data_IF_000318198292
#
_entry.id   IF_000318198292
#
_cell.length_a   1.000
_cell.length_b   1.000
_cell.length_c   1.000
_cell.angle_alpha   90.00
_cell.angle_beta   90.00
_cell.angle_gamma   90.00
#
_symmetry.space_group_name_H-M   'P 1'
#
loop_
_entity.id
_entity.type
_entity.pdbx_description
1 polymer ?
#
# COMPACT_ATOMS: atom_id res chain seq x y z
N UNK A 1 -16.61 -39.64 -44.46
CA UNK A 1 -15.19 -39.03 -43.51
C UNK A 1 -14.94 -37.88 -44.64
N UNK A 2 -15.70 -37.01 -43.58
CA UNK A 2 -15.46 -35.47 -44.07
C UNK A 2 -15.11 -34.46 -42.36
N UNK A 3 -13.98 -33.87 -42.90
CA UNK A 3 -13.00 -33.77 -41.83
C UNK A 3 -13.70 -32.01 -41.63
N UNK A 4 -13.89 -31.95 -40.58
CA UNK A 4 -14.99 -30.41 -40.07
C UNK A 4 -13.29 -29.51 -40.00
N UNK A 5 -13.31 -28.12 -40.09
CA UNK A 5 -12.19 -27.66 -39.64
C UNK A 5 -12.82 -26.46 -39.17
N UNK A 6 -13.05 -25.95 -38.02
CA UNK A 6 -13.34 -24.75 -37.22
C UNK A 6 -12.29 -23.62 -36.84
N UNK A 7 -11.98 -23.13 -37.14
CA UNK A 7 -11.06 -22.20 -36.65
C UNK A 7 -11.75 -21.52 -35.36
N UNK A 8 -10.60 -22.00 -34.40
CA UNK A 8 -10.66 -21.02 -32.45
C UNK A 8 -10.15 -19.82 -33.34
N UNK A 9 -10.87 -18.75 -32.49
CA UNK A 9 -11.11 -17.51 -32.48
C UNK A 9 -9.93 -17.06 -31.65
N UNK A 10 -8.82 -16.85 -31.86
CA UNK A 10 -7.60 -15.97 -30.74
C UNK A 10 -8.09 -14.52 -30.25
N UNK A 11 -8.54 -14.64 -29.53
CA UNK A 11 -8.94 -13.01 -28.85
C UNK A 11 -7.23 -12.37 -28.13
N UNK A 12 -7.18 -11.36 -28.80
CA UNK A 12 -5.54 -10.60 -28.58
C UNK A 12 -5.79 -10.21 -27.03
N UNK A 13 -4.61 -11.03 -26.44
CA UNK A 13 -4.10 -10.25 -25.29
C UNK A 13 -3.14 -9.27 -25.97
N UNK A 14 -3.69 -7.90 -25.24
CA UNK A 14 -2.88 -6.48 -26.11
C UNK A 14 -1.78 -6.03 -24.72
N UNK A 15 -1.03 -7.14 -25.11
CA UNK A 15 0.55 -6.23 -24.08
C UNK A 15 0.78 -4.53 -24.21
N UNK A 16 0.30 -4.26 -23.16
CA UNK A 16 0.50 -2.49 -22.93
C UNK A 16 2.22 -1.86 -22.79
N UNK A 17 2.62 -2.03 -23.92
CA UNK A 17 3.83 -0.83 -23.95
C UNK A 17 3.94 -0.10 -25.37
N UNK A 18 4.03 1.23 -25.55
CA UNK A 18 4.33 2.00 -26.46
C UNK A 18 3.90 3.48 -25.71
N UNK A 19 5.24 3.78 -25.55
CA UNK A 19 5.18 5.52 -25.70
C UNK A 19 4.89 6.27 -27.03
N UNK A 20 4.49 7.53 -26.58
CA UNK A 20 4.49 8.42 -28.01
C UNK A 20 4.70 9.30 -27.18
N UNK A 21 6.02 9.98 -27.62
CA UNK A 21 6.20 11.44 -27.45
C UNK A 21 5.14 12.87 -28.44
N UNK A 22 4.79 13.89 -27.92
CA UNK A 22 5.26 14.99 -28.94
C UNK A 22 3.76 16.33 -28.84
N UNK A 23 5.00 17.22 -27.94
CA UNK A 23 4.53 18.55 -28.84
C UNK A 23 3.55 19.76 -28.40
N UNK A 24 3.51 20.49 -27.24
CA UNK A 24 3.62 22.41 -27.26
C UNK A 24 2.34 22.40 -27.02
N UNK A 25 2.44 23.83 -27.21
CA UNK A 25 1.50 25.19 -27.43
C UNK A 25 -0.21 25.07 -26.74
N UNK A 26 -0.52 26.04 -25.68
CA UNK A 26 -0.35 27.09 -25.61
C UNK A 26 -0.86 28.07 -24.28
N UNK A 27 -0.15 28.90 -23.80
CA UNK A 27 -0.68 30.16 -23.12
C UNK A 27 -1.54 31.27 -23.82
N UNK A 28 -2.72 31.17 -22.49
CA UNK A 28 -3.57 32.00 -22.86
C UNK A 28 -4.00 32.99 -21.57
N UNK A 29 -3.61 34.18 -20.80
CA UNK A 29 -3.63 34.81 -20.19
C UNK A 29 -4.88 35.87 -20.03
N UNK A 30 -5.92 35.65 -19.14
CA UNK A 30 -7.14 36.21 -19.29
C UNK A 30 -7.61 36.96 -17.84
N UNK A 31 -7.40 38.53 -17.89
CA UNK A 31 -7.53 39.27 -16.58
C UNK A 31 -8.21 39.64 -16.08
N UNK A 32 -8.92 39.98 -14.95
CA UNK A 32 -9.89 41.26 -14.35
C UNK A 32 -10.62 41.06 -13.68
N UNK A 33 -11.16 41.11 -12.84
CA UNK A 33 -12.60 41.62 -12.32
C UNK A 33 -12.69 41.52 -10.55
N UNK A 34 -12.76 42.93 -10.39
CA UNK A 34 -12.89 43.27 -8.84
C UNK A 34 -14.13 44.06 -8.56
N UNK A 35 -15.21 43.55 -7.66
CA UNK A 35 -16.01 44.02 -7.11
C UNK A 35 -16.70 43.29 -5.94
N UNK A 36 -16.07 43.78 -4.63
CA UNK A 36 -16.70 45.25 -3.91
C UNK A 36 -18.01 44.56 -3.26
N UNK A 37 -17.65 44.64 -1.56
CA UNK A 37 -18.90 44.26 -0.91
C UNK A 37 -18.72 43.94 0.91
N UNK A 38 -18.68 44.83 1.92
CA UNK A 38 -19.13 44.86 2.98
C UNK A 38 -17.82 44.01 3.90
N UNK A 39 -17.39 44.84 5.03
CA UNK A 39 -16.69 44.22 6.30
C UNK A 39 -18.17 44.22 7.70
N UNK A 40 -18.25 42.45 7.70
CA UNK A 40 -18.66 42.35 9.13
C UNK A 40 -17.33 41.52 9.46
N UNK A 41 -17.11 42.23 11.00
CA UNK A 41 -16.70 41.83 12.19
C UNK A 41 -17.57 40.70 12.87
N UNK A 42 -16.83 39.71 12.71
CA UNK A 42 -17.35 38.32 13.49
C UNK A 42 -15.89 37.94 14.16
N UNK A 43 -16.20 37.91 15.41
CA UNK A 43 -14.80 37.63 16.37
C UNK A 43 -14.47 35.82 15.73
N UNK A 44 -13.49 35.31 16.22
CA UNK A 44 -12.99 33.94 15.52
C UNK A 44 -13.82 33.28 17.07
N UNK A 45 -15.08 32.47 16.45
CA UNK A 45 -15.72 31.39 17.19
C UNK A 45 -15.14 30.02 16.78
N UNK A 46 -14.05 29.52 17.51
CA UNK A 46 -13.52 28.08 17.22
C UNK A 46 -13.98 27.06 16.67
N UNK A 47 -14.48 26.71 15.37
CA UNK A 47 -15.47 26.33 14.35
C UNK A 47 -14.61 24.49 14.85
N UNK A 48 -15.87 23.91 15.71
CA UNK A 48 -15.64 22.52 15.20
C UNK A 48 -15.73 22.37 13.80
N UNK A 49 -15.37 21.14 13.00
CA UNK A 49 -15.21 20.55 12.11
C UNK A 49 -16.83 20.15 11.82
N UNK A 50 -17.52 21.11 11.01
CA UNK A 50 -18.59 20.18 11.03
C UNK A 50 -18.84 18.67 10.32
N UNK A 51 -19.96 17.84 11.14
CA UNK A 51 -19.68 16.71 10.61
C UNK A 51 -19.98 16.54 8.87
N UNK A 52 -19.82 15.55 7.87
CA UNK A 52 -19.69 16.03 6.43
C UNK A 52 -20.94 15.41 6.00
N UNK A 53 -21.84 16.49 5.40
CA UNK A 53 -23.03 16.41 4.58
C UNK A 53 -22.49 14.98 4.03
N UNK A 54 -23.41 14.49 4.01
CA UNK A 54 -23.89 13.62 2.92
C UNK A 54 -24.69 13.82 1.83
N UNK A 55 -24.81 14.13 1.03
CA UNK A 55 -25.14 15.30 -0.16
C UNK A 55 -25.99 13.24 -0.05
N UNK A 56 -27.37 13.20 -0.44
CA UNK A 56 -28.30 12.08 -0.52
C UNK A 56 -28.09 11.66 -1.90
N UNK A 57 -27.64 12.32 -2.90
CA UNK A 57 -26.95 12.00 -4.21
C UNK A 57 -25.94 10.99 -4.57
N UNK A 58 -24.49 10.96 -3.30
CA UNK A 58 -23.34 10.23 -3.73
C UNK A 58 -22.74 9.79 -2.18
N UNK A 59 -23.29 8.25 -2.11
CA UNK A 59 -22.56 7.98 -1.15
C UNK A 59 -20.90 7.41 -0.72
N UNK A 60 -20.16 8.73 -0.55
CA UNK A 60 -19.01 9.06 -0.67
C UNK A 60 -18.88 10.19 0.32
N UNK A 61 -18.08 10.56 1.56
CA UNK A 61 -18.37 11.36 2.31
C UNK A 61 -17.53 12.75 2.08
N UNK A 62 -17.83 13.94 1.95
CA UNK A 62 -17.25 14.81 1.51
C UNK A 62 -16.25 15.43 2.58
N UNK A 63 -14.99 14.44 2.17
CA UNK A 63 -13.94 14.45 3.23
C UNK A 63 -12.69 15.84 2.85
N UNK A 64 -12.70 16.84 3.79
CA UNK A 64 -11.56 17.94 3.58
C UNK A 64 -10.24 17.50 2.82
N UNK A 65 -9.47 18.44 2.42
CA UNK A 65 -8.20 17.65 2.09
C UNK A 65 -7.14 18.70 2.69
N UNK A 66 -5.53 18.44 2.54
CA UNK A 66 -4.36 19.20 3.34
C UNK A 66 -4.20 19.80 1.72
N UNK A 67 -4.32 21.27 2.01
CA UNK A 67 -4.48 22.09 0.62
C UNK A 67 -3.18 22.42 0.07
N UNK A 68 -1.76 22.19 0.98
CA UNK A 68 -0.77 22.34 0.34
C UNK A 68 -0.37 20.94 1.27
N UNK A 69 -0.05 19.49 1.28
CA UNK A 69 0.80 18.53 1.43
C UNK A 69 2.10 18.35 1.57
N UNK A 70 2.97 18.47 2.38
CA UNK A 70 4.11 18.23 2.45
C UNK A 70 4.57 16.99 1.57
N UNK A 71 5.84 17.24 1.19
CA UNK A 71 6.85 16.10 0.31
C UNK A 71 7.40 15.35 1.47
N UNK A 72 6.40 14.54 2.25
CA UNK A 72 6.68 13.39 3.62
C UNK A 72 5.45 12.88 3.97
N UNK A 73 5.45 12.32 4.57
CA UNK A 73 4.48 11.43 5.19
C UNK A 73 3.78 12.59 6.30
N UNK A 74 2.74 12.61 6.03
CA UNK A 74 1.88 13.79 7.19
C UNK A 74 0.61 13.26 7.89
N UNK A 75 0.16 13.66 8.73
CA UNK A 75 -1.12 13.83 9.13
C UNK A 75 -2.58 13.62 8.27
N UNK A 76 -3.15 12.98 7.82
CA UNK A 76 -4.65 13.45 6.75
C UNK A 76 -5.22 14.43 7.67
N UNK A 77 -6.93 14.78 7.35
CA UNK A 77 -7.67 15.36 7.27
C UNK A 77 -8.55 14.63 8.41
N UNK A 78 -8.62 13.23 8.12
CA UNK A 78 -9.64 11.89 9.36
C UNK A 78 -8.66 10.95 8.81
N UNK A 79 -9.00 9.96 10.33
CA UNK A 79 -9.17 8.74 10.32
C UNK A 79 -10.29 7.76 9.04
N UNK A 80 -10.00 6.90 8.07
CA UNK A 80 -10.95 6.55 7.83
C UNK A 80 -11.52 5.46 8.75
N UNK A 81 -13.20 5.42 8.70
CA UNK A 81 -13.69 3.87 8.98
C UNK A 81 -13.78 2.98 7.74
N UNK A 82 -13.79 1.30 8.56
CA UNK A 82 -13.94 0.45 7.66
C UNK A 82 -14.75 -0.24 8.78
N UNK A 83 -15.37 -1.67 8.53
CA UNK A 83 -15.45 -2.85 8.88
C UNK A 83 -14.94 -3.78 8.57
N UNK A 84 -14.31 -4.68 9.35
CA UNK A 84 -13.86 -5.64 9.13
C UNK A 84 -14.38 -7.02 9.51
N UNK A 85 -14.30 -8.19 8.40
CA UNK A 85 -14.69 -9.06 7.86
C UNK A 85 -13.95 -10.00 8.86
N UNK A 86 -14.62 -11.42 8.72
CA UNK A 86 -14.33 -12.68 9.33
C UNK A 86 -12.94 -12.81 8.70
N UNK A 87 -12.11 -13.00 9.26
CA UNK A 87 -10.37 -13.41 8.44
C UNK A 87 -10.59 -15.05 7.95
N UNK A 88 -10.18 -15.48 7.16
CA UNK A 88 -10.49 -16.63 6.00
C UNK A 88 -8.94 -17.53 6.32
N UNK A 89 -8.83 -18.26 6.35
CA UNK A 89 -7.79 -19.13 6.24
C UNK A 89 -7.37 -20.16 4.74
N UNK A 90 -6.70 -19.96 3.77
CA UNK A 90 -6.60 -20.87 2.54
C UNK A 90 -5.19 -21.61 2.64
N UNK A 91 -4.78 -22.49 2.97
CA UNK A 91 -3.55 -23.02 3.09
C UNK A 91 -2.65 -22.38 3.77
N UNK A 92 -1.25 -21.54 3.69
CA UNK A 92 -0.69 -20.87 4.05
C UNK A 92 -0.92 -19.44 4.05
N UNK A 93 -2.18 -19.56 3.82
CA UNK A 93 -2.48 -17.67 3.92
C UNK A 93 -3.55 -17.69 4.88
N UNK A 94 -3.59 -16.32 5.44
CA UNK A 94 -4.80 -15.97 6.32
C UNK A 94 -4.93 -14.62 5.56
N UNK A 95 -6.51 -14.45 4.74
CA UNK A 95 -6.64 -13.36 4.50
C UNK A 95 -7.66 -12.68 5.32
N UNK A 96 -7.19 -11.16 5.68
CA UNK A 96 -8.18 -10.22 6.99
C UNK A 96 -9.16 -8.89 5.57
N UNK A 97 -10.59 -9.31 5.18
CA UNK A 97 -10.76 -8.33 4.51
C UNK A 97 -11.72 -7.47 5.47
N UNK A 98 -11.42 -6.37 4.52
CA UNK A 98 -11.88 -4.81 5.00
C UNK A 98 -13.00 -4.05 4.18
N UNK A 99 -13.77 -3.48 4.48
CA UNK A 99 -15.00 -2.64 3.79
C UNK A 99 -14.83 -1.35 4.60
N UNK A 100 -14.75 -0.10 3.24
CA UNK A 100 -15.09 0.79 3.59
C UNK A 100 -15.80 1.70 2.55
N UNK A 101 -16.45 3.01 2.39
CA UNK A 101 -16.71 3.93 1.87
C UNK A 101 -15.49 3.87 0.23
N UNK A 102 -15.99 4.04 -1.11
CA UNK A 102 -14.98 4.54 -1.82
C UNK A 102 -13.87 5.66 -1.82
N UNK A 103 -12.73 5.29 -1.61
CA UNK A 103 -11.92 5.75 -1.17
C UNK A 103 -10.68 6.49 -2.52
N UNK A 104 -10.42 7.37 -2.30
CA UNK A 104 -9.45 8.15 -3.55
C UNK A 104 -7.91 7.45 -2.64
N UNK A 105 -7.40 7.52 -3.59
CA UNK A 105 -5.69 6.84 -3.73
C UNK A 105 -4.94 6.97 -4.93
N UNK A 106 -4.07 7.26 -4.85
CA UNK A 106 -2.70 7.65 -5.80
C UNK A 106 -2.15 6.22 -6.40
N UNK A 107 -2.03 5.82 -7.87
CA UNK A 107 -1.31 4.97 -8.37
C UNK A 107 0.23 5.02 -8.75
N UNK A 108 1.29 4.96 -8.29
CA UNK A 108 2.56 4.85 -8.44
C UNK A 108 2.92 4.85 -9.62
N UNK A 109 3.33 5.36 -10.80
CA UNK A 109 4.24 4.93 -11.67
C UNK A 109 5.46 5.54 -12.04
N UNK A 110 6.56 4.83 -11.66
CA UNK A 110 8.10 5.69 -11.77
C UNK A 110 7.95 6.47 -10.51
N UNK A 111 8.16 7.78 -10.55
CA UNK A 111 8.13 8.94 -9.57
C UNK A 111 6.49 9.48 -9.46
N UNK A 112 5.83 9.48 -10.79
CA UNK A 112 4.47 9.95 -10.60
C UNK A 112 3.14 9.76 -9.85
N UNK A 113 2.79 9.91 -9.06
CA UNK A 113 1.44 9.90 -8.51
C UNK A 113 0.36 10.43 -9.45
N UNK A 114 -0.43 9.03 -9.76
CA UNK A 114 -1.90 9.64 -10.48
C UNK A 114 -3.41 9.05 -9.40
N UNK A 115 -4.06 10.48 -9.23
CA UNK A 115 -4.81 10.31 -8.31
C UNK A 115 -6.02 9.51 -8.99
N UNK A 116 -6.47 8.65 -8.40
CA UNK A 116 -7.61 7.82 -8.77
C UNK A 116 -8.79 8.32 -8.11
N UNK A 117 -10.28 8.71 -8.46
CA UNK A 117 -11.31 9.23 -8.02
C UNK A 117 -12.57 8.33 -7.82
N UNK A 118 -13.02 8.26 -6.74
CA UNK A 118 -14.17 7.55 -6.77
C UNK A 118 -15.21 7.71 -7.47
N UNK A 119 -15.42 7.24 -9.18
CA UNK A 119 -16.44 7.79 -9.88
C UNK A 119 -17.77 6.92 -9.76
N UNK A 120 -17.51 5.80 -8.38
CA UNK A 120 -18.52 4.62 -8.48
C UNK A 120 -19.05 5.04 -7.44
N UNK A 121 -21.21 4.66 -7.35
CA UNK A 121 -21.49 4.29 -5.55
C UNK A 121 -20.70 2.64 -5.74
N UNK A 122 -20.14 2.55 -4.63
CA UNK A 122 -20.03 1.57 -3.93
C UNK A 122 -19.16 1.34 -2.87
N UNK A 123 -18.35 0.84 -2.68
CA UNK A 123 -17.46 0.31 -1.70
C UNK A 123 -16.12 0.31 -1.99
N UNK A 124 -15.07 0.54 -0.96
CA UNK A 124 -13.95 0.30 -1.34
C UNK A 124 -13.59 -0.91 -0.55
N UNK A 125 -12.80 -2.37 -1.24
CA UNK A 125 -13.40 -3.63 -0.85
C UNK A 125 -11.41 -3.23 -0.48
N UNK A 126 -10.75 -4.15 0.71
CA UNK A 126 -9.32 -4.23 1.10
C UNK A 126 -9.57 -5.66 1.34
N UNK A 127 -7.96 -5.95 1.53
CA UNK A 127 -7.88 -7.10 2.20
C UNK A 127 -6.40 -7.08 2.67
N UNK A 128 -5.94 -8.17 3.96
CA UNK A 128 -4.23 -8.11 4.22
C UNK A 128 -4.41 -9.54 3.55
N UNK A 129 -3.24 -9.75 3.36
CA UNK A 129 -2.48 -11.21 2.87
C UNK A 129 -1.30 -11.24 3.73
N UNK A 130 -1.88 -12.51 4.92
CA UNK A 130 -0.54 -13.16 5.80
C UNK A 130 -0.12 -14.46 5.64
N UNK A 131 1.03 -14.44 6.63
CA UNK A 131 1.30 -15.70 6.85
C UNK A 131 0.49 -16.78 7.38
N UNK A 132 -0.05 -17.64 7.22
CA UNK A 132 -0.65 -18.45 8.87
C UNK A 132 -0.12 -18.97 10.26
N UNK A 133 1.09 -19.07 9.56
CA UNK A 133 2.10 -19.85 10.36
C UNK A 133 2.43 -18.18 11.70
N UNK A 134 2.97 -17.66 11.02
CA UNK A 134 3.77 -16.53 11.78
C UNK A 134 2.85 -14.82 12.22
N UNK A 135 1.41 -15.32 11.22
CA UNK A 135 0.82 -14.13 11.44
C UNK A 135 1.25 -12.63 10.91
N UNK A 136 2.77 -12.88 10.12
CA UNK A 136 3.08 -11.53 9.27
C UNK A 136 2.36 -11.08 8.23
N UNK A 137 2.43 -10.01 7.54
CA UNK A 137 2.17 -9.75 6.23
C UNK A 137 2.96 -9.80 5.46
N UNK A 138 2.40 -10.20 4.30
CA UNK A 138 3.33 -10.54 3.02
C UNK A 138 3.46 -9.26 1.98
N UNK A 139 4.45 -8.53 2.34
CA UNK A 139 4.23 -7.11 1.53
C UNK A 139 5.18 -7.56 -0.26
N UNK A 140 4.28 -8.21 -0.53
CA UNK A 140 4.82 -8.81 -2.59
C UNK A 140 3.51 -8.55 -2.84
N UNK A 141 3.53 -8.59 -4.28
CA UNK A 141 2.55 -8.61 -5.30
C UNK A 141 2.17 -10.25 -5.12
N UNK A 142 0.70 -10.66 -5.52
CA UNK A 142 0.69 -11.79 -4.82
C UNK A 142 -0.40 -12.14 -6.43
N UNK A 143 -0.36 -11.20 -7.38
CA UNK A 143 -1.46 -11.49 -8.67
C UNK A 143 -2.48 -11.48 -8.02
N UNK A 144 -3.26 -11.45 -7.34
CA UNK A 144 -4.48 -11.47 -6.88
C UNK A 144 -5.94 -10.73 -7.89
N UNK A 145 -6.71 -11.77 -7.86
CA UNK A 145 -8.27 -11.40 -8.89
C UNK A 145 -9.03 -11.92 -7.98
N UNK A 146 -10.37 -10.36 -8.15
CA UNK A 146 -11.27 -10.80 -7.05
C UNK A 146 -12.81 -10.68 -7.87
N UNK A 147 -13.38 -11.66 -7.83
CA UNK A 147 -14.58 -11.96 -8.37
C UNK A 147 -15.70 -11.31 -7.19
N UNK A 148 -16.46 -10.71 -7.55
CA UNK A 148 -17.81 -10.51 -6.56
C UNK A 148 -19.30 -10.86 -7.19
N UNK A 149 -19.66 -12.00 -6.61
CA UNK A 149 -20.62 -12.60 -6.53
C UNK A 149 -22.16 -12.06 -5.87
N UNK A 150 -23.30 -12.31 -6.99
CA UNK A 150 -24.51 -11.85 -6.25
C UNK A 150 -25.86 -13.17 -6.79
N UNK A 151 -26.44 -13.55 -6.48
CA UNK A 151 -26.91 -15.05 -6.25
C UNK A 151 -26.11 -16.05 -7.18
N UNK A 152 -24.75 -16.22 -6.90
CA UNK A 152 -24.06 -17.21 -7.97
C UNK A 152 -23.60 -16.64 -9.02
N UNK A 153 -23.97 -15.64 -9.22
CA UNK A 153 -23.51 -14.66 -10.69
C UNK A 153 -22.61 -14.04 -10.43
N UNK A 154 -21.51 -14.02 -11.14
CA UNK A 154 -20.44 -12.90 -11.36
C UNK A 154 -21.20 -11.47 -11.56
N UNK A 155 -21.07 -10.33 -10.94
CA UNK A 155 -21.37 -9.10 -11.17
C UNK A 155 -19.91 -8.34 -12.17
N UNK A 156 -19.16 -8.72 -11.02
CA UNK A 156 -17.46 -7.83 -11.38
C UNK A 156 -16.29 -8.79 -11.04
N UNK A 157 -15.29 -8.26 -11.92
CA UNK A 157 -14.17 -9.03 -11.62
C UNK A 157 -13.04 -7.87 -11.83
N UNK A 158 -12.24 -7.99 -10.92
CA UNK A 158 -10.84 -7.12 -10.99
C UNK A 158 -10.10 -7.33 -10.23
N UNK A 159 -8.60 -6.46 -10.50
CA UNK A 159 -7.16 -7.02 -9.91
C UNK A 159 -7.08 -6.19 -8.77
N UNK A 160 -6.72 -5.91 -7.55
CA UNK A 160 -6.65 -4.87 -6.34
C UNK A 160 -5.43 -4.40 -6.49
N UNK A 161 -5.03 -3.26 -5.91
CA UNK A 161 -3.55 -2.44 -6.01
C UNK A 161 -3.42 -2.90 -5.00
N UNK A 162 -2.06 -3.70 -4.67
CA UNK A 162 -1.12 -3.55 -3.86
C UNK A 162 -0.99 -2.32 -3.11
N UNK A 163 -1.06 -1.66 -1.97
CA UNK A 163 -1.42 -0.34 -1.55
C UNK A 163 -0.79 -0.24 -0.05
N UNK A 164 -0.38 0.77 0.38
CA UNK A 164 0.34 1.28 1.90
C UNK A 164 -0.83 2.09 2.36
N UNK A 165 -1.55 2.08 3.43
CA UNK A 165 -2.05 3.55 4.24
C UNK A 165 -1.20 3.03 5.81
N UNK A 166 -1.16 4.42 6.38
CA UNK A 166 -1.20 4.72 7.89
C UNK A 166 -1.78 3.92 9.34
N UNK A 167 -2.96 3.48 8.42
CA UNK A 167 -3.98 2.37 9.61
C UNK A 167 -3.85 1.06 9.83
N UNK A 168 -3.68 0.82 7.81
CA UNK A 168 -3.85 -0.46 7.18
C UNK A 168 -2.12 -1.51 7.07
N UNK A 169 -1.64 -0.17 6.87
CA UNK A 169 -0.39 -0.89 6.49
C UNK A 169 -0.21 -1.38 5.08
N UNK A 170 0.66 -2.24 4.80
CA UNK A 170 0.52 -2.82 3.25
C UNK A 170 -1.08 -3.56 2.84
N UNK A 171 -1.51 -3.65 2.33
CA UNK A 171 -3.05 -4.47 2.11
C UNK A 171 -2.88 -4.66 0.27
N UNK A 172 -4.27 -5.19 0.10
CA UNK A 172 -4.45 -5.14 -1.31
C UNK A 172 -6.12 -4.36 -1.46
N UNK A 173 -6.20 -3.16 -2.29
CA UNK A 173 -7.72 -2.89 -2.76
C UNK A 173 -8.27 -2.39 -3.83
N UNK A 174 -9.53 -2.16 -3.72
CA UNK A 174 -10.00 -1.18 -5.15
C UNK A 174 -11.24 -0.96 -4.80
N UNK A 175 -11.26 0.50 -5.39
CA UNK A 175 -13.22 0.61 -5.40
C UNK A 175 -13.73 0.31 -6.38
N UNK A 176 -15.38 -0.79 -5.77
CA UNK A 176 -16.07 -1.88 -6.38
C UNK A 176 -17.25 -1.24 -6.61
N UNK A 177 -18.10 -1.72 -7.69
CA UNK A 177 -19.22 -0.97 -8.04
C UNK A 177 -20.49 -1.34 -7.60
N UNK A 178 -20.79 -1.63 -6.30
CA UNK A 178 -22.22 -2.07 -5.54
C UNK A 178 -23.32 -0.66 -5.34
N UNK A 179 -24.13 -1.12 -6.03
CA UNK A 179 -25.48 -0.02 -5.79
C UNK A 179 -26.46 -0.98 -5.10
N UNK A 180 -26.71 -1.96 -5.26
CA UNK A 180 -28.32 -2.71 -5.24
C UNK A 180 -28.13 -3.66 -3.74
N UNK A 181 -28.95 -3.42 -2.71
CA UNK A 181 -28.94 -4.21 -1.21
C UNK A 181 -29.17 -5.27 -1.58
N UNK A 182 -28.61 -6.01 -0.87
CA UNK A 182 -28.64 -7.96 -0.86
C UNK A 182 -26.73 -8.54 -0.33
N UNK A 183 -26.98 -9.33 -0.42
CA UNK A 183 -25.98 -10.52 -0.04
C UNK A 183 -25.24 -10.78 -0.98
N UNK A 184 -23.63 -10.36 -0.74
CA UNK A 184 -22.52 -10.85 -1.71
C UNK A 184 -21.72 -11.57 -1.42
N UNK A 185 -20.79 -12.02 -2.55
CA UNK A 185 -19.97 -13.26 -2.25
C UNK A 185 -18.90 -12.52 -2.78
N UNK A 186 -17.48 -12.70 -2.43
CA UNK A 186 -16.50 -12.59 -2.56
C UNK A 186 -15.50 -13.21 -2.88
N UNK A 187 -15.01 -13.72 -3.72
CA UNK A 187 -13.55 -14.72 -4.44
C UNK A 187 -12.59 -13.87 -4.64
N UNK A 188 -10.94 -14.41 -3.67
CA UNK A 188 -10.14 -13.99 -3.94
C UNK A 188 -9.13 -15.08 -4.48
N UNK A 189 -8.78 -15.09 -5.92
CA UNK A 189 -7.77 -16.01 -6.45
C UNK A 189 -6.52 -15.49 -6.52
N UNK A 190 -6.10 -15.97 -5.35
CA UNK A 190 -4.31 -15.62 -5.25
C UNK A 190 -3.68 -16.38 -6.25
N UNK A 191 -2.30 -15.62 -6.48
CA UNK A 191 -1.64 -16.36 -7.50
C UNK A 191 -0.59 -16.93 -6.90
N UNK A 192 0.71 -18.10 -7.12
CA UNK A 192 1.63 -18.33 -6.86
C UNK A 192 2.83 -17.26 -6.62
N UNK A 193 3.61 -17.05 -5.81
CA UNK A 193 4.17 -15.70 -5.41
C UNK A 193 5.48 -15.76 -6.22
N UNK A 194 5.54 -14.64 -6.94
CA UNK A 194 6.81 -14.71 -7.91
C UNK A 194 8.10 -13.75 -7.36
N UNK A 195 7.67 -13.46 -6.11
CA UNK A 195 9.31 -12.61 -5.49
C UNK A 195 9.78 -13.44 -5.24
N UNK A 196 10.85 -13.14 -4.76
CA UNK A 196 12.08 -14.44 -3.62
C UNK A 196 11.87 -14.70 -2.62
N UNK A 197 11.60 -15.84 -2.51
CA UNK A 197 11.49 -16.68 -1.04
C UNK A 197 12.46 -17.97 -0.58
N UNK A 198 12.88 -17.43 1.04
CA UNK A 198 14.08 -17.97 1.45
C UNK A 198 13.80 -18.72 2.79
N UNK A 199 14.02 -19.24 3.68
CA UNK A 199 13.81 -19.96 4.69
C UNK A 199 13.02 -20.78 4.58
N UNK A 200 11.73 -20.63 5.55
CA UNK A 200 11.06 -21.93 5.77
C UNK A 200 9.64 -21.10 4.45
N UNK A 201 9.84 -20.28 3.90
CA UNK A 201 8.84 -19.66 2.96
C UNK A 201 9.13 -20.44 1.18
N UNK A 202 10.96 -21.12 1.08
CA UNK A 202 11.42 -20.76 -0.46
C UNK A 202 10.35 -22.33 -0.96
N UNK A 203 9.73 -23.21 -0.05
CA UNK A 203 8.67 -23.73 -0.97
C UNK A 203 7.13 -23.76 -0.22
N UNK A 204 7.04 -22.56 -0.04
CA UNK A 204 5.33 -22.08 0.51
C UNK A 204 5.07 -21.06 -0.36
N UNK A 205 3.90 -20.99 -0.59
CA UNK A 205 3.28 -20.05 -1.53
C UNK A 205 3.31 -19.95 -3.23
N UNK A 206 3.26 -21.22 -3.59
CA UNK A 206 3.62 -21.60 -5.00
C UNK A 206 2.60 -22.28 -5.78
N UNK A 207 1.35 -22.36 -4.96
CA UNK A 207 0.26 -22.87 -5.75
C UNK A 207 -0.74 -22.07 -5.27
N UNK A 208 -1.42 -21.91 -6.50
CA UNK A 208 -2.84 -20.99 -6.61
C UNK A 208 -3.76 -21.17 -5.41
N UNK A 209 -4.29 -20.23 -4.77
CA UNK A 209 -5.42 -20.42 -3.34
C UNK A 209 -6.29 -19.69 -4.18
N UNK A 210 -7.90 -20.05 -3.66
CA UNK A 210 -8.65 -18.94 -3.73
C UNK A 210 -9.24 -19.14 -2.21
N UNK A 211 -9.99 -18.02 -1.77
CA UNK A 211 -10.37 -17.54 -0.39
C UNK A 211 -12.08 -17.36 -0.78
N UNK A 212 -13.01 -17.14 0.03
CA UNK A 212 -13.92 -16.70 -0.50
C UNK A 212 -14.82 -16.15 1.20
N UNK A 213 -15.57 -15.15 1.32
CA UNK A 213 -16.03 -14.57 2.32
C UNK A 213 -17.21 -13.64 1.77
N UNK A 214 -18.43 -13.44 2.57
CA UNK A 214 -19.28 -12.62 2.38
C UNK A 214 -19.77 -12.02 2.94
N UNK A 215 -20.57 -10.61 2.92
CA UNK A 215 -21.02 -9.97 3.19
C UNK A 215 -22.18 -8.71 2.53
N UNK A 216 -22.76 -8.74 3.88
CA UNK A 216 -24.39 -8.07 3.07
C UNK A 216 -24.05 -6.02 3.25
N UNK A 217 -24.69 -5.88 1.99
CA UNK A 217 -24.46 -4.23 1.90
C UNK A 217 -26.15 -3.81 1.71
N UNK A 218 -26.64 -3.34 2.58
CA UNK A 218 -27.23 -1.91 2.54
C UNK A 218 -27.40 -0.29 3.28
N UNK A 219 -28.06 0.26 3.28
CA UNK A 219 -27.79 1.69 3.66
C UNK A 219 -27.27 1.88 5.00
N UNK A 220 -27.79 0.99 6.39
CA UNK A 220 -27.14 1.20 7.52
C UNK A 220 -25.94 1.00 7.87
N UNK A 221 -25.34 -0.63 6.87
CA UNK A 221 -23.73 -0.74 6.60
C UNK A 221 -23.59 0.57 5.89
N UNK A 222 -23.90 0.97 5.22
CA UNK A 222 -23.30 2.05 4.18
C UNK A 222 -23.33 3.75 5.08
N UNK A 223 -24.04 3.81 6.01
CA UNK A 223 -24.61 5.04 7.02
C UNK A 223 -23.21 4.50 8.19
N UNK A 224 -23.24 3.37 8.97
CA UNK A 224 -22.44 3.02 9.89
C UNK A 224 -20.64 3.36 9.50
N UNK A 225 -20.55 3.01 8.05
CA UNK A 225 -19.14 3.20 8.12
C UNK A 225 -18.81 5.12 7.70
N UNK A 226 -19.78 5.42 7.43
CA UNK A 226 -19.82 7.09 7.10
C UNK A 226 -19.79 8.01 8.46
N UNK A 227 -20.31 7.37 9.34
CA UNK A 227 -20.48 7.96 10.49
C UNK A 227 -19.19 7.50 11.88
N UNK A 228 -18.63 6.84 11.00
CA UNK A 228 -17.40 6.30 11.58
C UNK A 228 -16.63 7.14 11.30
N UNK A 229 -16.33 8.12 10.58
CA UNK A 229 -15.58 8.61 9.98
C UNK A 229 -14.81 9.80 11.50
N UNK A 230 -13.46 9.31 11.58
CA UNK A 230 -12.50 10.25 12.59
C UNK A 230 -12.12 11.46 12.70
N UNK A 231 -12.64 12.85 12.61
CA UNK A 231 -11.78 13.69 11.76
C UNK A 231 -10.83 14.37 12.48
N UNK A 232 -9.58 14.47 12.53
CA UNK A 232 -8.33 15.52 13.29
C UNK A 232 -8.72 16.84 13.63
N UNK A 233 -8.21 17.41 14.68
CA UNK A 233 -7.90 18.83 14.75
C UNK A 233 -7.63 19.47 13.98
N UNK A 234 -8.16 20.48 12.91
CA UNK A 234 -7.45 21.02 11.58
C UNK A 234 -6.14 21.95 12.07
N UNK A 235 -5.77 21.96 12.73
CA UNK A 235 -4.73 22.43 13.35
C UNK A 235 -3.37 21.29 13.14
N UNK A 236 -3.49 20.28 13.05
CA UNK A 236 -2.49 19.22 12.72
C UNK A 236 -2.81 18.54 11.37
N UNK A 237 -3.28 19.26 11.10
CA UNK A 237 -3.75 18.35 9.37
C UNK A 237 -2.56 19.05 8.93
N UNK A 238 -1.72 17.58 8.14
CA UNK A 238 -0.68 18.08 7.35
C UNK A 238 0.64 18.14 7.90
N UNK A 239 0.70 17.99 9.55
CA UNK A 239 1.40 17.75 10.53
C UNK A 239 2.64 17.00 10.01
N UNK A 240 4.02 16.76 9.75
CA UNK A 240 5.00 15.56 9.80
C UNK A 240 4.84 14.30 10.73
N UNK A 241 3.46 13.74 10.44
CA UNK A 241 3.59 12.48 11.78
C UNK A 241 2.58 11.39 11.07
N UNK A 242 2.41 10.01 11.38
CA UNK A 242 1.27 9.42 11.48
C UNK A 242 -0.01 8.82 12.16
N UNK A 243 -1.10 8.49 11.83
CA UNK A 243 -2.34 8.28 12.53
C UNK A 243 -1.52 6.44 12.20
N UNK A 244 -2.16 6.62 14.23
CA UNK A 244 -1.98 4.81 14.63
C UNK A 244 -2.31 4.12 13.72
N UNK A 245 -1.73 2.76 13.34
CA UNK A 245 -2.19 1.63 12.90
C UNK A 245 -3.20 1.36 14.11
N UNK A 246 -4.86 1.38 13.10
CA UNK A 246 -5.63 0.12 13.79
C UNK A 246 -5.49 -0.96 14.22
N UNK A 247 -5.09 -1.28 15.41
CA UNK A 247 -4.96 -2.44 16.76
C UNK A 247 -6.39 -2.63 16.34
N UNK A 248 -6.42 -4.18 16.09
CA UNK A 248 -7.82 -4.61 16.14
C UNK A 248 -8.74 -5.29 17.58
N UNK A 249 -9.13 -4.54 17.74
CA UNK A 249 -10.22 -4.90 19.00
C UNK A 249 -11.15 -6.30 19.12
N UNK A 250 -9.58 -6.96 18.95
CA UNK A 250 -10.35 -8.39 19.36
C UNK A 250 -10.18 -9.59 20.14
N UNK A 251 -11.35 -8.98 21.36
CA UNK A 251 -11.22 -9.74 22.82
C UNK A 251 -10.55 -10.89 23.14
N UNK A 252 -9.11 -11.23 23.50
CA UNK A 252 -8.55 -12.48 23.69
C UNK A 252 -6.96 -11.68 23.14
N UNK A 253 -6.05 -11.96 24.55
CA UNK A 253 -5.01 -11.55 24.78
C UNK A 253 -3.89 -12.08 23.44
N UNK A 254 -3.45 -11.38 22.51
CA UNK A 254 -1.62 -11.02 22.97
C UNK A 254 -1.39 -10.01 22.30
N UNK A 255 -0.46 -9.04 22.98
CA UNK A 255 0.15 -7.65 22.75
C UNK A 255 1.33 -8.37 21.31
N UNK A 256 0.93 -8.97 20.66
CA UNK A 256 1.58 -8.33 19.37
C UNK A 256 1.07 -7.79 18.39
N UNK A 257 1.54 -6.35 18.59
CA UNK A 257 0.73 -5.12 18.11
C UNK A 257 1.19 -5.58 16.46
N UNK A 258 0.19 -5.08 15.76
CA UNK A 258 -0.39 -5.08 14.30
C UNK A 258 1.33 -5.65 13.59
N UNK A 259 0.35 -6.99 12.48
CA UNK A 259 1.25 -7.25 11.77
C UNK A 259 1.70 -6.99 10.37
N UNK A 260 1.85 -5.36 10.96
CA UNK A 260 1.99 -4.47 9.49
C UNK A 260 3.24 -3.80 9.35
N UNK A 261 3.43 -3.86 10.67
CA UNK A 261 5.03 -3.33 11.12
C UNK A 261 6.23 -4.56 10.71
N UNK A 262 7.40 -4.11 9.96
CA UNK A 262 8.64 -4.93 10.38
C UNK A 262 9.37 -4.95 11.46
N UNK A 263 9.94 -5.74 11.62
CA UNK A 263 11.06 -5.45 12.68
C UNK A 263 11.39 -4.24 13.47
N UNK A 264 11.79 -4.21 14.37
CA UNK A 264 12.73 -2.86 14.83
C UNK A 264 13.91 -2.61 14.49
N UNK A 265 15.16 -2.33 13.79
CA UNK A 265 16.06 -1.94 13.78
C UNK A 265 17.00 -2.82 14.15
N UNK A 266 17.37 -3.29 15.67
CA UNK A 266 17.37 -3.78 16.70
C UNK A 266 17.52 -5.14 16.36
N UNK A 267 16.48 -5.39 16.41
CA UNK A 267 15.47 -7.24 15.77
C UNK A 267 16.19 -7.47 14.73
N UNK A 268 17.27 -7.06 13.91
CA UNK A 268 17.37 -7.77 12.80
C UNK A 268 19.12 -8.65 12.74
N UNK A 269 19.82 -9.54 12.68
CA UNK A 269 20.88 -10.28 12.74
C UNK A 269 21.86 -9.54 12.35
N UNK A 270 23.10 -9.79 12.45
CA UNK A 270 24.31 -9.07 11.79
C UNK A 270 24.81 -7.16 12.24
N UNK A 271 25.63 -7.44 11.40
CA UNK A 271 26.73 -5.83 12.07
C UNK A 271 25.36 -4.85 11.39
N UNK A 272 25.21 -4.21 12.18
CA UNK A 272 24.09 -2.90 12.36
C UNK A 272 25.46 -1.75 10.82
N UNK A 273 24.53 -1.35 9.78
CA UNK A 273 25.48 -0.27 8.89
C UNK A 273 25.01 0.53 9.32
N UNK A 274 23.94 1.00 9.71
CA UNK A 274 23.19 2.43 9.97
C UNK A 274 21.32 2.11 9.44
N UNK A 275 20.84 3.25 9.58
CA UNK A 275 19.70 4.01 8.91
C UNK A 275 19.39 5.16 8.26
N UNK A 276 19.82 4.60 7.00
CA UNK A 276 19.80 6.19 6.17
C UNK A 276 18.54 6.59 5.91
N UNK A 277 17.91 7.83 5.74
CA UNK A 277 16.89 8.08 5.37
C UNK A 277 16.48 8.88 3.88
N UNK A 278 16.22 8.61 2.88
CA UNK A 278 15.60 8.83 1.97
C UNK A 278 14.06 9.21 1.10
N UNK A 279 13.97 10.13 0.60
CA UNK A 279 12.03 10.54 0.42
C UNK A 279 11.40 10.23 1.41
N UNK A 280 11.47 10.55 2.96
CA UNK A 280 11.24 10.49 4.30
C UNK A 280 11.06 9.02 5.14
N UNK A 281 11.54 8.14 3.86
CA UNK A 281 11.37 6.43 4.48
C UNK A 281 12.69 6.65 5.02
N UNK A 282 13.02 5.16 5.83
CA UNK A 282 14.09 4.46 6.53
C UNK A 282 14.82 3.41 5.86
N UNK A 283 15.57 3.86 5.78
CA UNK A 283 16.44 1.76 5.28
C UNK A 283 17.41 1.48 6.06
N UNK A 284 16.97 0.14 7.20
CA UNK A 284 17.41 -0.34 7.89
C UNK A 284 18.53 -1.41 7.68
N UNK A 285 20.07 -0.92 7.28
CA UNK A 285 21.33 -1.74 6.48
C UNK A 285 21.56 -2.41 7.53
N UNK A 286 21.64 -3.62 7.43
CA UNK A 286 22.44 -4.95 7.99
C UNK A 286 23.58 -5.59 7.03
N UNK A 287 24.87 -6.10 7.88
CA UNK A 287 25.36 -7.17 7.31
C UNK A 287 25.42 -8.00 7.98
N UNK A 288 25.08 -9.58 6.80
CA UNK A 288 25.16 -10.30 7.86
C UNK A 288 26.26 -11.49 7.24
N UNK A 289 27.03 -12.33 8.45
CA UNK A 289 28.48 -12.94 7.87
C UNK A 289 27.92 -14.80 8.01
N UNK A 290 26.80 -14.49 8.99
CA UNK A 290 26.23 -16.10 9.19
C UNK A 290 25.15 -16.27 9.08
N UNK A 291 24.38 -16.62 7.97
CA UNK A 291 23.30 -16.68 7.72
C UNK A 291 22.75 -17.75 6.36
N UNK A 292 21.57 -18.18 6.77
CA UNK A 292 21.30 -18.77 5.50
C UNK A 292 20.85 -18.42 4.19
N UNK A 293 20.59 -16.99 4.02
CA UNK A 293 20.41 -15.97 2.95
C UNK A 293 21.98 -16.26 1.52
N UNK A 294 22.69 -16.82 2.43
CA UNK A 294 23.76 -16.90 1.21
C UNK A 294 25.32 -17.85 1.81
N UNK A 295 25.90 -18.35 1.14
CA UNK A 295 26.90 -18.88 1.51
C UNK A 295 28.33 -17.99 2.00
N UNK A 296 28.07 -16.80 1.73
CA UNK A 296 29.15 -15.77 2.14
C UNK A 296 28.38 -14.73 2.96
N UNK A 297 29.07 -13.20 2.87
CA UNK A 297 28.20 -12.18 3.12
C UNK A 297 27.08 -11.54 2.72
N UNK A 298 26.23 -11.56 3.20
CA UNK A 298 24.48 -10.96 2.65
C UNK A 298 24.42 -9.11 3.12
N UNK A 299 24.59 -8.49 2.69
CA UNK A 299 23.78 -7.52 2.45
C UNK A 299 22.09 -6.99 2.67
N UNK A 300 21.74 -6.87 3.56
CA UNK A 300 20.27 -6.42 3.81
C UNK A 300 20.00 -5.12 3.87
N UNK A 301 18.79 -4.94 3.56
CA UNK A 301 18.41 -3.57 3.53
C UNK A 301 16.69 -3.84 3.53
N UNK A 302 16.23 -3.08 4.37
CA UNK A 302 14.99 -2.98 4.62
C UNK A 302 14.04 -1.67 4.91
N UNK A 303 13.06 -0.99 3.81
CA UNK A 303 12.85 0.25 3.37
C UNK A 303 11.60 0.38 4.49
N UNK A 304 11.32 1.29 5.28
CA UNK A 304 10.39 1.37 5.34
C UNK A 304 9.59 2.80 5.92
N UNK A 305 8.46 2.77 6.00
CA UNK A 305 7.93 4.11 6.63
C UNK A 305 8.49 4.40 8.13
N UNK A 306 8.61 6.40 8.02
CA UNK A 306 9.75 6.38 9.36
C UNK A 306 8.72 6.68 10.67
N UNK A 307 7.30 6.10 10.65
CA UNK A 307 6.76 6.33 11.82
C UNK A 307 5.67 4.53 12.14
N UNK A 308 4.92 4.49 11.18
CA UNK A 308 4.61 3.26 11.67
C UNK A 308 5.02 1.89 10.92
N UNK A 309 6.54 1.52 10.65
CA UNK A 309 7.68 0.77 10.34
C UNK A 309 6.91 -0.42 9.15
N UNK A 310 6.00 0.81 7.84
CA UNK A 310 5.28 -0.33 7.48
C UNK A 310 6.22 -0.36 6.38
N UNK A 311 6.84 -1.61 5.41
CA UNK A 311 7.55 -2.48 4.57
C UNK A 311 7.10 -1.35 3.01
N UNK A 312 8.28 -0.95 2.61
CA UNK A 312 8.16 -0.48 1.13
C UNK A 312 8.80 -1.53 0.40
N UNK A 313 7.78 -2.34 -0.16
CA UNK A 313 7.56 -3.68 -1.22
C UNK A 313 7.60 -3.11 -2.84
N UNK A 314 8.24 -3.58 -3.59
CA UNK A 314 8.21 -3.73 -5.03
C UNK A 314 9.05 -1.89 -5.63
N UNK A 315 10.53 -1.92 -4.45
CA UNK A 315 11.09 -1.40 -5.23
C UNK A 315 11.87 -1.44 -6.41
N UNK A 316 12.80 -0.49 -6.91
CA UNK A 316 14.02 -1.15 -7.27
C UNK A 316 15.41 -0.11 -6.89
N UNK A 317 16.59 -1.32 -5.84
CA UNK A 317 17.21 -0.62 -5.39
C UNK A 317 18.63 -1.09 -5.82
N UNK A 318 19.68 -0.56 -6.12
CA UNK A 318 21.15 -0.93 -6.12
C UNK A 318 22.19 -0.22 -5.38
N UNK A 319 23.45 -1.16 -4.99
CA UNK A 319 24.42 -0.42 -4.66
C UNK A 319 25.76 -0.39 -5.26
N UNK A 320 26.79 0.89 -5.51
CA UNK A 320 27.88 0.80 -5.81
C UNK A 320 28.81 1.38 -4.90
N UNK A 321 30.58 0.56 -5.26
CA UNK A 321 31.74 1.18 -4.30
C UNK A 321 32.18 -0.22 -3.74
N UNK A 322 32.35 -0.15 -2.61
CA UNK A 322 33.37 -1.44 -2.03
C UNK A 322 32.64 -2.74 -2.41
N UNK A 323 31.17 -3.13 -3.07
CA UNK A 323 29.69 -3.77 -2.97
C UNK A 323 29.44 -2.99 -4.60
N UNK A 324 28.93 -3.59 -5.69
CA UNK A 324 28.58 -3.72 -6.47
C UNK A 324 27.51 -4.46 -7.19
N UNK A 325 25.94 -4.02 -7.35
CA UNK A 325 25.01 -4.85 -7.76
C UNK A 325 23.62 -3.81 -7.47
N UNK A 326 22.49 -5.23 -7.92
CA UNK A 326 20.86 -4.40 -8.07
C UNK A 326 20.91 -5.73 -6.26
N UNK A 327 19.81 -4.67 -5.70
CA UNK A 327 19.36 -5.52 -4.34
C UNK A 327 17.80 -6.44 -4.62
N UNK A 328 17.96 -7.71 -4.33
CA UNK A 328 16.66 -8.34 -4.56
C UNK A 328 15.58 -8.72 -3.97
N UNK A 329 14.40 -8.15 -4.16
CA UNK A 329 13.29 -8.24 -3.37
C UNK A 329 12.98 -9.20 -2.81
N UNK A 330 12.94 -9.68 -1.60
CA UNK A 330 13.10 -11.50 -0.88
C UNK A 330 12.14 -11.35 0.70
N UNK A 331 11.09 -12.66 0.53
CA UNK A 331 10.58 -12.97 1.63
C UNK A 331 11.42 -13.53 2.51
N UNK A 332 11.17 -13.65 3.45
CA UNK A 332 12.26 -14.53 4.18
C UNK A 332 11.22 -15.35 5.45
N UNK A 333 11.46 -16.40 6.25
CA UNK A 333 10.50 -16.97 7.58
C UNK A 333 11.09 -15.96 8.82
N UNK A 334 12.46 -15.58 8.42
CA UNK A 334 13.16 -15.43 9.86
C UNK A 334 14.10 -14.04 10.04
N UNK A 335 14.03 -13.27 9.06
CA UNK A 335 14.59 -12.05 8.52
C UNK A 335 13.21 -11.59 8.08
N UNK A 336 11.96 -11.56 7.31
CA UNK A 336 11.02 -11.03 6.58
C UNK A 336 11.19 -10.43 5.71
N UNK A 337 10.47 -9.57 4.85
CA UNK A 337 10.42 -8.94 4.02
C UNK A 337 12.13 -7.50 3.88
N UNK A 338 12.48 -7.48 2.92
CA UNK A 338 13.81 -6.63 2.45
C UNK A 338 14.23 -7.27 1.38
N UNK A 339 15.28 -6.56 1.05
CA UNK A 339 15.90 -5.94 -0.40
C UNK A 339 17.59 -7.10 -0.11
N UNK A 340 18.02 -7.47 -0.97
CA UNK A 340 19.12 -8.08 -0.04
C UNK A 340 20.37 -8.40 -1.68
N UNK A 341 21.43 -8.34 -1.50
CA UNK A 341 22.95 -8.73 -2.32
C UNK A 341 24.33 -9.58 -1.33
N UNK A 342 24.05 -10.48 -2.15
CA UNK A 342 25.60 -11.59 -1.68
C UNK A 342 26.63 -11.03 -2.29
N UNK A 343 27.81 -10.48 -1.38
CA UNK A 343 29.13 -10.14 -1.15
C UNK A 343 29.68 -9.77 -0.19
N UNK A 344 30.96 -9.48 -0.29
CA UNK A 344 31.89 -9.13 0.95
C UNK A 344 31.94 -7.64 1.12
N UNK A 345 31.85 -7.54 2.52
CA UNK A 345 32.52 -6.15 3.11
C UNK A 345 33.60 -6.09 4.24
N UNK A 346 34.50 -5.50 4.21
CA UNK A 346 35.49 -5.41 5.10
C UNK A 346 35.39 -3.85 6.08
N UNK A 347 35.60 -3.64 7.46
CA UNK A 347 35.47 -2.70 7.82
C UNK A 347 36.33 -1.86 7.31
N UNK A 348 35.29 -0.62 7.30
CA UNK A 348 35.78 1.07 6.60
C UNK A 348 36.01 0.62 5.09
N UNK A 349 34.96 -0.10 4.74
CA UNK A 349 34.36 -0.20 3.07
C UNK A 349 33.39 0.86 3.35
N UNK A 350 33.09 2.13 2.39
CA UNK A 350 32.08 2.50 1.60
C UNK A 350 31.17 2.26 0.48
N UNK A 351 29.70 2.47 0.48
CA UNK A 351 28.69 2.04 -0.23
C UNK A 351 27.80 3.11 -0.64
N UNK A 352 27.33 3.37 -1.94
CA UNK A 352 26.40 3.88 -2.20
C UNK A 352 25.33 3.07 -2.36
N UNK A 353 23.98 3.82 -1.80
CA UNK A 353 22.78 2.72 -1.86
C UNK A 353 21.85 3.44 -2.76
N UNK A 354 21.53 3.13 -3.92
CA UNK A 354 20.98 4.10 -4.83
C UNK A 354 19.22 3.75 -4.60
N UNK A 355 18.02 4.01 -4.97
CA UNK A 355 16.65 4.34 -4.92
C UNK A 355 16.96 3.85 -6.85
N UNK A 356 16.92 3.32 -7.61
CA UNK A 356 16.40 3.37 -9.10
C UNK A 356 14.87 3.45 -9.03
N UNK A 357 14.24 3.11 -8.44
CA UNK A 357 12.61 3.31 -8.35
C UNK A 357 12.14 3.44 -7.37
N UNK A 358 11.21 4.07 -7.20
CA UNK A 358 10.58 3.93 -5.28
C UNK A 358 9.59 3.08 -5.55
N UNK A 359 8.69 2.88 -4.44
CA UNK A 359 7.91 2.09 -4.25
C UNK A 359 6.81 1.95 -4.90
N UNK A 360 6.82 0.45 -5.72
CA UNK A 360 5.43 0.91 -6.88
C UNK A 360 3.97 0.19 -6.27
N UNK A 361 3.75 0.78 -5.58
CA UNK A 361 2.20 0.57 -4.74
C UNK A 361 1.69 1.85 -4.27
N UNK A 362 0.11 1.40 -4.54
CA UNK A 362 -0.22 2.68 -4.79
C UNK A 362 -0.67 3.05 -3.12
N UNK A 363 -0.97 4.60 -2.96
CA UNK A 363 -0.91 5.32 -1.41
C UNK A 363 -2.58 6.10 -1.34
N UNK A 364 -2.55 5.87 0.04
CA UNK A 364 -3.82 6.23 0.82
C UNK A 364 -3.63 8.20 0.98
N UNK A 365 -4.29 8.54 1.86
CA UNK A 365 -3.83 9.70 2.09
C UNK A 365 -3.28 9.61 2.68
N UNK A 366 -2.23 10.70 3.16
CA UNK A 366 -0.76 11.14 4.28
C UNK A 366 0.43 10.13 3.50
N UNK A 367 0.05 9.69 2.76
CA UNK A 367 1.40 8.88 1.89
C UNK A 367 1.37 9.27 0.00
N UNK A 368 0.47 10.41 -0.13
CA UNK A 368 0.54 10.59 -1.79
C UNK A 368 1.56 11.04 -2.09
N UNK A 369 2.16 12.25 -1.47
CA UNK A 369 3.49 12.51 -1.62
C UNK A 369 5.13 12.41 -1.17
N UNK A 370 4.81 11.40 -0.62
CA UNK A 370 6.11 10.52 0.19
C UNK A 370 6.85 9.78 -0.88
N UNK A 371 7.79 9.24 -0.65
CA UNK A 371 8.57 7.88 -0.94
C UNK A 371 8.55 8.18 -2.93
N UNK A 372 8.84 9.46 -3.28
CA UNK A 372 8.85 9.53 -4.58
C UNK A 372 9.86 10.21 -5.18
N UNK A 373 10.56 10.97 -4.03
CA UNK A 373 12.01 11.25 -4.81
C UNK A 373 12.70 10.99 -3.66
N UNK A 374 13.49 9.85 -3.93
CA UNK A 374 14.25 9.46 -2.80
C UNK A 374 16.04 9.52 -3.10
N UNK A 375 16.67 10.47 -3.32
CA UNK A 375 18.22 10.29 -3.31
C UNK A 375 19.04 9.70 -2.99
N UNK A 376 19.98 9.10 -3.14
CA UNK A 376 20.91 8.14 -3.32
C UNK A 376 21.98 8.37 -1.86
N UNK A 377 22.12 6.98 -1.08
CA UNK A 377 22.04 7.57 0.51
C UNK A 377 24.07 6.93 0.89
N UNK A 378 24.59 7.16 1.53
CA UNK A 378 26.04 6.74 1.83
C UNK A 378 25.76 6.24 3.02
N UNK A 379 26.61 4.85 2.69
CA UNK A 379 27.03 3.54 4.27
C UNK A 379 28.24 3.23 4.08
N UNK A 380 28.81 3.57 5.58
CA UNK A 380 30.42 3.62 5.75
C UNK A 380 29.68 2.00 6.70
N UNK A 381 30.99 1.13 6.04
CA UNK A 381 30.85 0.15 7.65
C UNK A 381 31.90 0.26 8.66
N UNK A 382 31.26 -0.03 9.50
CA UNK A 382 32.01 0.35 10.99
C UNK A 382 33.33 -0.38 11.25
N UNK A 383 34.28 0.02 11.90
CA UNK A 383 35.78 -0.44 12.02
C UNK A 383 35.87 -1.51 13.00
#
# INVERSE_FOLDING_TARGET
MTRDDTPVDRTHSTSRRRLLVATAGTVTAGLAGCLGGEESNDEPTESTPEPPEVTDSENVPQTPRVSDPPDAVYLPTHRTSMTHLDTVESGPYTVAPMLSYPHRFWLVTGTDPELVRPNVQGLHLMFSVRDSETGAVLPADVGAQVRILRDGQVRETLSPWPMISQTMGFHFGDNIPIREPGSYTVEVDLSPMTVRRTGEFADRFDTRRTVSFGFDFDRDFQREIVDGVEFLDESRWGERDALEPMMGHGSGGDETSGGNAVRPPDGYPGRSLGEPTSGDATFVVRYLTDTHLSDGGYLLVSPRTPYNRIPLADMALSVSGALEGELVQTLDSDVGHHYGLTGSLSPGDSLELAVDGPPQVARHQGYETAFLDMPPMEIEVPQ
#
